data_IF_399997675540
#
_entry.id   IF_399997675540
#
_cell.length_a   1.000
_cell.length_b   1.000
_cell.length_c   1.000
_cell.angle_alpha   90.00
_cell.angle_beta   90.00
_cell.angle_gamma   90.00
#
_symmetry.space_group_name_H-M   'P 1'
#
loop_
_entity.id
_entity.type
_entity.pdbx_description
1 polymer ?
#
# COMPACT_ATOMS: atom_id res chain seq x y z
N UNK A 1 -13.41 -11.67 41.54
CA UNK A 1 -12.45 -11.63 40.91
C UNK A 1 -12.12 -12.57 39.68
N UNK A 2 -12.03 -13.83 40.08
CA UNK A 2 -11.61 -14.46 38.48
C UNK A 2 -12.92 -14.28 37.40
N UNK A 3 -14.48 -13.45 37.89
CA UNK A 3 -15.30 -13.93 36.89
C UNK A 3 -14.81 -12.40 35.61
N UNK A 4 -13.98 -11.61 36.66
CA UNK A 4 -13.54 -10.17 35.82
C UNK A 4 -11.99 -10.55 35.04
N UNK A 5 -11.25 -11.43 35.34
CA UNK A 5 -9.71 -11.82 35.04
C UNK A 5 -10.40 -12.77 33.39
N UNK A 6 -11.73 -13.61 33.74
CA UNK A 6 -12.66 -14.49 32.32
C UNK A 6 -12.58 -13.15 31.59
N UNK A 7 -12.66 -12.13 31.76
CA UNK A 7 -13.75 -11.20 30.60
C UNK A 7 -12.50 -10.26 29.97
N UNK A 8 -11.40 -9.97 31.48
CA UNK A 8 -10.16 -9.53 30.40
C UNK A 8 -9.29 -10.05 29.51
N UNK A 9 -9.79 -11.66 29.60
CA UNK A 9 -8.77 -13.07 28.97
C UNK A 9 -9.62 -12.83 27.63
N UNK A 10 -10.76 -12.62 27.96
CA UNK A 10 -11.64 -13.00 26.25
C UNK A 10 -11.49 -11.48 25.53
N UNK A 11 -11.40 -10.33 25.99
CA UNK A 11 -10.91 -8.84 25.59
C UNK A 11 -9.83 -8.84 24.46
N UNK A 12 -8.66 -10.03 24.46
CA UNK A 12 -7.72 -9.96 24.07
C UNK A 12 -7.75 -10.85 22.82
N UNK A 13 -8.65 -11.62 22.92
CA UNK A 13 -8.91 -12.81 21.52
C UNK A 13 -9.51 -11.85 20.12
N UNK A 14 -10.24 -10.77 20.12
CA UNK A 14 -10.16 -10.00 19.21
C UNK A 14 -9.48 -8.78 18.85
N UNK A 15 -7.97 -8.68 19.22
CA UNK A 15 -7.55 -7.87 18.24
C UNK A 15 -6.90 -8.93 17.42
N UNK A 16 -7.09 -7.61 16.05
CA UNK A 16 -6.76 -8.25 14.86
C UNK A 16 -5.57 -7.94 14.69
N UNK A 17 -4.55 -8.74 14.40
CA UNK A 17 -3.23 -8.77 14.19
C UNK A 17 -2.96 -7.96 12.62
N UNK A 18 -2.44 -6.72 12.83
CA UNK A 18 -2.13 -5.87 11.52
C UNK A 18 -0.49 -6.55 11.10
N UNK A 19 0.20 -6.83 10.03
CA UNK A 19 1.01 -7.07 9.28
C UNK A 19 1.16 -6.20 8.37
N UNK A 20 2.66 -5.95 8.38
CA UNK A 20 3.40 -4.95 7.42
C UNK A 20 4.72 -5.89 6.94
N UNK A 21 4.79 -6.04 5.89
CA UNK A 21 5.99 -6.95 5.63
C UNK A 21 6.90 -6.09 4.09
N UNK A 22 8.26 -5.45 4.14
CA UNK A 22 8.76 -4.63 3.08
C UNK A 22 9.76 -5.66 2.97
N UNK A 23 10.06 -5.18 1.34
CA UNK A 23 11.47 -5.78 1.08
C UNK A 23 11.94 -5.05 -0.12
N UNK A 24 13.16 -4.50 -0.03
CA UNK A 24 13.57 -3.34 -0.90
C UNK A 24 14.61 -4.21 -1.60
N UNK A 25 15.48 -3.44 -2.66
CA UNK A 25 16.74 -3.78 -3.28
C UNK A 25 17.48 -2.84 -2.22
N UNK A 26 18.80 -3.52 -1.42
CA UNK A 26 19.70 -2.89 -0.89
C UNK A 26 20.21 -2.41 -1.88
N UNK A 27 20.69 -2.71 -2.92
CA UNK A 27 21.73 -1.29 -3.98
C UNK A 27 21.37 -0.45 -4.33
N UNK A 28 19.82 -0.37 -4.19
CA UNK A 28 18.67 0.86 -4.86
C UNK A 28 18.67 2.13 -4.22
N UNK A 29 19.26 2.97 -4.32
CA UNK A 29 18.65 4.19 -3.79
C UNK A 29 17.67 5.39 -4.14
N UNK A 30 16.36 4.88 -3.16
CA UNK A 30 15.20 5.64 -3.54
C UNK A 30 15.49 7.09 -3.29
N UNK A 31 15.94 7.80 -2.56
CA UNK A 31 15.87 9.27 -2.53
C UNK A 31 16.55 9.82 -4.15
N UNK A 32 16.96 8.76 -5.42
CA UNK A 32 17.03 10.08 -6.64
C UNK A 32 15.94 9.52 -7.39
N UNK A 33 14.94 8.70 -6.47
CA UNK A 33 13.68 9.03 -7.44
C UNK A 33 12.71 10.13 -7.14
N UNK A 34 12.32 10.86 -8.20
CA UNK A 34 11.43 12.01 -8.01
C UNK A 34 10.02 12.00 -8.75
N UNK A 35 10.58 11.07 -9.73
CA UNK A 35 9.19 10.95 -10.87
C UNK A 35 8.47 9.29 -10.33
N UNK A 36 7.06 9.28 -10.30
CA UNK A 36 6.14 7.93 -10.10
C UNK A 36 5.24 7.93 -10.74
N UNK A 37 4.84 6.45 -11.57
CA UNK A 37 3.54 6.32 -12.40
C UNK A 37 3.10 5.41 -11.85
N UNK A 38 1.75 5.26 -11.41
CA UNK A 38 0.94 4.33 -10.80
C UNK A 38 0.17 3.39 -12.06
N UNK A 39 -0.03 2.47 -12.14
CA UNK A 39 -0.68 1.96 -12.90
C UNK A 39 -2.31 1.71 -12.37
N UNK A 40 -3.33 2.36 -13.35
CA UNK A 40 -4.38 2.20 -13.05
C UNK A 40 -5.09 0.73 -12.98
N UNK A 41 -5.64 0.27 -12.52
CA UNK A 41 -6.30 -1.03 -12.63
C UNK A 41 -8.29 -1.07 -12.76
N UNK A 42 -8.44 -1.47 -14.32
CA UNK A 42 -9.53 -1.65 -14.37
C UNK A 42 -10.64 -2.44 -13.43
N UNK A 43 -10.02 -3.19 -12.89
CA UNK A 43 -10.82 -3.70 -11.57
C UNK A 43 -10.89 -2.98 -10.47
N UNK A 44 -10.35 -1.74 -10.17
CA UNK A 44 -10.40 -0.88 -9.28
C UNK A 44 -11.52 -0.01 -8.86
N UNK A 45 -12.14 -0.22 -8.33
CA UNK A 45 -13.92 1.02 -8.10
C UNK A 45 -13.11 1.28 -6.70
N UNK A 46 -12.31 1.27 -5.94
CA UNK A 46 -11.97 2.31 -4.91
C UNK A 46 -10.97 3.60 -4.93
N UNK A 47 -10.03 3.54 -6.10
CA UNK A 47 -9.47 4.74 -6.40
C UNK A 47 -8.04 4.47 -5.82
N UNK A 48 -7.25 3.59 -5.49
CA UNK A 48 -6.39 3.41 -4.71
C UNK A 48 -5.04 3.59 -4.94
N UNK A 49 -5.40 3.58 -6.86
CA UNK A 49 -4.20 4.56 -7.29
C UNK A 49 -4.23 6.02 -7.35
N UNK A 50 -5.26 6.96 -7.27
CA UNK A 50 -5.02 7.98 -7.17
C UNK A 50 -4.54 8.32 -5.85
N UNK A 51 -5.07 7.39 -4.64
CA UNK A 51 -4.64 7.24 -3.51
C UNK A 51 -3.28 7.37 -2.95
N UNK A 52 -2.73 6.64 -3.50
CA UNK A 52 -1.05 6.42 -3.78
C UNK A 52 -0.74 7.42 -4.82
N UNK A 53 -1.06 8.20 -5.44
CA UNK A 53 -0.55 9.36 -6.50
C UNK A 53 -0.69 10.38 -5.27
N UNK A 54 -1.72 10.77 -4.44
CA UNK A 54 -1.79 11.82 -3.54
C UNK A 54 -0.89 11.86 -2.75
N UNK A 55 -0.69 10.19 -2.27
CA UNK A 55 0.60 10.36 -0.57
C UNK A 55 1.37 10.73 -1.29
N UNK A 56 2.05 9.65 -2.62
CA UNK A 56 3.35 10.45 -3.23
C UNK A 56 3.35 11.96 -3.55
N UNK A 57 2.42 12.80 -3.88
CA UNK A 57 2.49 14.13 -3.81
C UNK A 57 2.41 14.73 -2.60
N UNK A 58 1.83 14.65 -1.53
CA UNK A 58 1.90 14.99 -0.58
C UNK A 58 3.58 15.16 -0.03
N UNK A 59 4.46 13.86 -0.09
CA UNK A 59 5.83 13.96 0.36
C UNK A 59 6.39 15.01 -0.75
N UNK A 60 5.96 15.31 -1.80
CA UNK A 60 6.61 16.09 -2.84
C UNK A 60 7.43 14.96 -4.21
N UNK A 61 7.13 14.65 -4.29
CA UNK A 61 7.15 13.83 -5.53
C UNK A 61 6.24 13.82 -6.58
N UNK A 62 6.98 13.84 -7.59
CA UNK A 62 5.97 14.10 -9.22
C UNK A 62 5.16 12.86 -9.58
N UNK A 63 4.00 12.63 -9.26
CA UNK A 63 3.63 11.16 -9.26
C UNK A 63 1.58 11.37 -10.54
N UNK A 64 1.43 10.52 -10.82
CA UNK A 64 0.21 10.61 -11.90
C UNK A 64 0.06 9.12 -12.19
N UNK A 65 -0.82 8.46 -12.47
CA UNK A 65 -1.76 7.37 -12.58
C UNK A 65 -1.95 7.33 -14.40
N UNK A 66 -2.29 5.85 -14.55
CA UNK A 66 -3.35 5.45 -15.83
C UNK A 66 -3.18 4.18 -16.24
N UNK A 67 -3.45 4.25 -17.32
CA UNK A 67 -3.03 2.47 -18.12
C UNK A 67 -1.02 2.61 -18.46
N UNK A 68 -0.81 1.50 -18.56
CA UNK A 68 0.85 1.48 -18.44
C UNK A 68 1.13 1.74 -20.03
N UNK A 69 0.14 2.18 -21.21
CA UNK A 69 0.71 2.73 -22.30
C UNK A 69 0.15 4.16 -22.46
N UNK A 70 0.37 4.43 -21.17
CA UNK A 70 0.01 5.96 -20.94
C UNK A 70 1.46 6.58 -19.93
N UNK A 71 2.11 6.05 -20.03
CA UNK A 71 3.21 6.04 -18.87
C UNK A 71 4.52 7.09 -19.45
N UNK A 72 4.23 8.06 -19.33
CA UNK A 72 5.25 9.36 -19.48
C UNK A 72 6.50 8.98 -20.09
N UNK A 73 7.38 9.67 -20.54
CA UNK A 73 8.56 9.31 -20.71
C UNK A 73 9.43 9.80 -19.62
N UNK A 74 9.77 10.61 -18.74
CA UNK A 74 10.05 10.90 -17.56
C UNK A 74 9.66 9.78 -16.61
N UNK A 75 9.87 9.32 -16.55
CA UNK A 75 9.42 8.33 -15.41
C UNK A 75 10.48 7.39 -14.10
N UNK A 76 10.61 7.75 -13.00
CA UNK A 76 11.73 6.85 -12.35
C UNK A 76 11.34 5.32 -12.20
N UNK A 77 10.08 5.63 -11.61
CA UNK A 77 9.66 4.57 -10.60
C UNK A 77 8.16 4.36 -11.47
N UNK A 78 7.89 3.05 -11.50
CA UNK A 78 6.24 2.40 -11.89
C UNK A 78 6.08 1.68 -10.98
N UNK A 79 4.93 1.83 -10.38
CA UNK A 79 4.00 1.36 -9.37
C UNK A 79 2.59 0.75 -9.75
N UNK A 80 2.29 -0.40 -9.63
CA UNK A 80 1.93 -1.74 -9.71
C UNK A 80 1.18 -2.31 -8.39
N UNK A 81 -0.10 -2.36 -7.87
CA UNK A 81 -0.54 -2.98 -6.53
C UNK A 81 -1.35 -3.98 -6.95
N UNK A 82 -2.40 -4.53 -5.77
CA UNK A 82 -3.14 -5.57 -5.54
C UNK A 82 -3.69 -5.00 -4.06
N UNK A 83 -5.17 -4.75 -4.14
CA UNK A 83 -5.93 -4.62 -3.57
C UNK A 83 -6.75 -5.83 -3.13
N UNK A 84 -7.27 -6.21 -1.80
CA UNK A 84 -8.10 -7.18 -1.58
C UNK A 84 -8.79 -6.80 -0.37
N UNK A 85 -10.19 -6.24 -0.92
CA UNK A 85 -11.37 -5.87 0.15
C UNK A 85 -12.55 -7.29 0.46
N UNK A 86 -13.01 -7.36 1.62
CA UNK A 86 -14.05 -7.80 1.54
C UNK A 86 -14.94 -6.81 2.58
N UNK A 87 -16.89 -7.07 2.62
CA UNK A 87 -18.23 -6.86 2.73
C UNK A 87 -18.97 -7.44 3.49
N UNK A 88 -18.43 -7.66 5.02
CA UNK A 88 -19.06 -8.23 6.04
C UNK A 88 -19.80 -7.28 6.56
N UNK A 89 -19.86 -6.47 6.72
CA UNK A 89 -20.16 -5.05 7.34
C UNK A 89 -20.80 -4.02 6.73
N UNK A 90 -19.20 -3.50 6.34
CA UNK A 90 -18.67 -2.56 5.17
C UNK A 90 -18.04 -2.64 4.06
N UNK A 91 -17.69 -2.40 3.28
CA UNK A 91 -16.53 -2.15 2.28
C UNK A 91 -15.18 -1.80 3.33
N UNK A 92 -14.09 -3.13 3.48
CA UNK A 92 -13.46 -2.83 3.96
C UNK A 92 -12.12 -3.24 3.03
N UNK A 93 -10.81 -2.51 3.50
CA UNK A 93 -9.56 -2.95 2.80
C UNK A 93 -9.06 -3.91 3.66
N UNK A 94 -8.48 -5.05 3.21
CA UNK A 94 -8.03 -6.52 4.09
C UNK A 94 -6.67 -6.92 3.74
N UNK A 95 -6.27 -6.26 2.65
CA UNK A 95 -4.92 -6.68 2.09
C UNK A 95 -4.48 -5.63 1.10
N UNK A 96 -3.18 -4.81 0.76
CA UNK A 96 -2.62 -4.48 -0.55
C UNK A 96 -1.52 -4.49 -0.95
N UNK A 97 -0.83 -5.32 -1.64
CA UNK A 97 0.54 -5.53 -1.83
C UNK A 97 1.07 -4.37 -2.94
N UNK A 98 1.77 -3.30 -2.95
CA UNK A 98 2.42 -3.14 -3.66
C UNK A 98 3.72 -3.65 -4.45
N UNK A 99 4.39 -2.99 -5.57
CA UNK A 99 5.14 -3.16 -6.26
C UNK A 99 5.70 -1.94 -6.52
N UNK A 100 7.08 -1.72 -7.00
CA UNK A 100 8.03 -0.50 -7.35
C UNK A 100 8.94 -1.57 -8.01
N UNK A 101 8.90 -0.68 -9.62
CA UNK A 101 9.75 -1.90 -10.69
C UNK A 101 10.30 0.16 -11.07
N UNK A 102 11.74 0.03 -11.54
CA UNK A 102 12.90 0.90 -11.97
C UNK A 102 11.86 0.96 -13.65
N UNK A 103 11.89 2.19 -13.97
CA UNK A 103 10.79 2.47 -15.16
C UNK A 103 12.06 1.96 -16.38
N UNK A 104 13.14 2.56 -16.58
CA UNK A 104 13.70 2.45 -17.37
C UNK A 104 14.28 0.58 -17.60
N UNK A 105 14.35 0.61 -16.73
CA UNK A 105 14.87 -1.84 -16.56
C UNK A 105 14.13 -2.50 -16.50
N UNK A 106 12.37 -2.14 -15.72
CA UNK A 106 11.59 -3.03 -15.50
C UNK A 106 11.85 -3.79 -14.17
N UNK A 107 13.08 -3.44 -13.51
CA UNK A 107 13.49 -4.43 -12.67
C UNK A 107 12.36 -3.53 -11.45
N UNK A 108 12.33 -4.87 -10.34
CA UNK A 108 11.85 -4.49 -9.15
C UNK A 108 12.33 -4.33 -8.50
N UNK A 109 12.37 -3.12 -7.63
CA UNK A 109 13.01 -2.62 -6.83
C UNK A 109 12.60 -2.55 -5.20
N UNK A 110 11.13 -2.63 -5.38
CA UNK A 110 10.89 -3.11 -3.93
C UNK A 110 9.37 -3.47 -3.99
N UNK A 111 8.86 -4.34 -3.19
CA UNK A 111 7.53 -5.10 -2.50
C UNK A 111 7.22 -4.42 -1.49
N UNK A 112 5.99 -4.48 -1.05
CA UNK A 112 5.25 -4.54 0.15
C UNK A 112 3.95 -4.66 0.53
N UNK A 113 4.05 -5.38 1.18
CA UNK A 113 2.42 -5.66 1.89
C UNK A 113 2.01 -5.35 2.78
N UNK A 114 0.88 -4.98 3.14
CA UNK A 114 -0.17 -4.57 4.47
C UNK A 114 -1.09 -5.39 4.25
N UNK A 115 -1.34 -6.33 5.78
CA UNK A 115 -2.46 -7.40 5.73
C UNK A 115 -3.28 -6.81 7.00
N UNK A 116 -4.42 -6.88 6.99
CA UNK A 116 -5.37 -6.19 8.46
C UNK A 116 -6.58 -7.14 8.03
N UNK A 117 -6.56 -8.33 8.22
CA UNK A 117 -7.90 -9.24 8.36
C UNK A 117 -9.38 -9.15 9.19
N UNK A 118 -9.11 -8.06 9.74
CA UNK A 118 -10.88 -7.71 10.59
C UNK A 118 -11.34 -6.88 10.50
N UNK A 119 -12.79 -6.27 10.59
CA UNK A 119 -13.56 -5.33 10.04
C UNK A 119 -13.09 -4.02 11.00
N UNK A 120 -12.53 -3.88 11.81
CA UNK A 120 -11.83 -2.56 12.07
C UNK A 120 -10.42 -2.07 11.35
N UNK A 121 -10.70 -2.89 9.70
CA UNK A 121 -9.46 -2.14 9.22
C UNK A 121 -9.28 -0.68 9.07
N UNK A 122 -8.02 -0.16 9.03
CA UNK A 122 -7.82 1.24 9.01
C UNK A 122 -8.03 1.66 7.61
N UNK A 123 -8.54 3.06 7.67
CA UNK A 123 -8.54 3.80 6.31
C UNK A 123 -7.87 3.40 5.08
N UNK A 124 -7.98 3.40 3.57
CA UNK A 124 -6.97 3.25 2.97
C UNK A 124 -6.30 4.11 2.79
N UNK A 125 -5.77 4.89 2.83
CA UNK A 125 -5.02 6.27 2.89
C UNK A 125 -3.74 5.86 4.29
N UNK A 126 -4.31 5.59 5.35
CA UNK A 126 -3.24 4.98 6.36
C UNK A 126 -2.41 3.60 5.93
N UNK A 127 -3.17 2.81 5.17
CA UNK A 127 -2.73 1.53 4.75
C UNK A 127 -1.51 1.68 3.73
N UNK A 128 -1.51 2.91 2.37
CA UNK A 128 -0.84 3.24 1.67
C UNK A 128 0.41 4.18 1.76
N UNK A 129 -0.04 4.87 3.26
CA UNK A 129 1.34 5.48 3.86
C UNK A 129 2.06 4.75 4.43
N UNK A 130 1.64 3.50 5.32
CA UNK A 130 2.46 3.14 5.54
C UNK A 130 3.29 1.55 4.81
N UNK A 131 2.39 1.57 3.70
CA UNK A 131 3.41 0.89 2.49
C UNK A 131 4.45 1.38 2.12
N UNK A 132 4.47 2.80 1.31
CA UNK A 132 4.84 3.78 1.09
C UNK A 132 5.96 4.19 2.07
N UNK A 133 5.76 4.11 3.57
CA UNK A 133 7.25 4.62 4.32
C UNK A 133 7.75 3.18 4.06
N UNK A 134 7.45 2.11 3.61
CA UNK A 134 8.28 0.68 3.64
C UNK A 134 9.34 0.58 2.74
N UNK A 135 9.32 1.98 2.09
CA UNK A 135 10.39 2.25 0.77
C UNK A 135 10.96 3.37 0.69
N UNK A 136 10.10 4.42 1.10
CA UNK A 136 10.41 5.85 0.91
C UNK A 136 11.28 6.48 2.23
N UNK A 137 11.23 5.92 3.30
CA UNK A 137 12.22 6.63 4.61
C UNK A 137 13.59 6.08 4.85
#
# INVERSE_FOLDING_TARGET
MLRCLLLALAATILAGCSSLSSQQNPAVDFGKFKSYYVEHRLTDNHGIDQMIVNDLRQRGLAASCGHLTMIPEKVDVIIAYEDRWTWDFKSYLIELNVIARNARTNKMIATATYRHPGPLSKDPEVMIAKILDGFLK
#
